data_IF_705810289987
#
_entry.id   IF_705810289987
#
_cell.length_a   1.000
_cell.length_b   1.000
_cell.length_c   1.000
_cell.angle_alpha   90.00
_cell.angle_beta   90.00
_cell.angle_gamma   90.00
#
_symmetry.space_group_name_H-M   'P 1'
#
loop_
_entity.id
_entity.type
_entity.pdbx_description
1 polymer ?
#
# COMPACT_ATOMS: atom_id res chain seq x y z
N UNK A 1 -40.29 -26.81 24.12
CA UNK A 1 -39.15 -26.77 24.22
C UNK A 1 -38.44 -25.79 24.94
N UNK A 2 -38.27 -25.28 26.04
CA UNK A 2 -37.22 -24.50 26.47
C UNK A 2 -36.25 -23.82 25.39
N UNK A 3 -35.84 -22.96 25.16
CA UNK A 3 -34.74 -22.30 23.66
C UNK A 3 -33.13 -23.15 24.69
N UNK A 4 -32.23 -23.42 23.70
CA UNK A 4 -30.79 -23.89 24.55
C UNK A 4 -30.15 -22.49 24.34
N UNK A 5 -29.65 -22.25 25.60
CA UNK A 5 -28.72 -21.32 25.99
C UNK A 5 -27.94 -20.62 24.37
N UNK A 6 -27.39 -21.35 23.23
CA UNK A 6 -26.66 -20.91 22.21
C UNK A 6 -28.05 -19.65 21.44
N UNK A 7 -29.15 -20.44 21.61
CA UNK A 7 -30.02 -20.01 20.68
C UNK A 7 -30.62 -18.71 21.54
N UNK A 8 -30.62 -18.68 22.81
CA UNK A 8 -30.93 -17.56 23.96
C UNK A 8 -30.30 -16.25 23.24
N UNK A 9 -29.05 -16.81 23.37
CA UNK A 9 -27.85 -15.86 22.81
C UNK A 9 -27.37 -14.94 21.27
N UNK A 10 -28.24 -16.18 20.38
CA UNK A 10 -28.74 -15.74 19.14
C UNK A 10 -29.42 -14.73 18.88
N UNK A 11 -30.57 -14.79 19.44
CA UNK A 11 -31.77 -14.18 19.57
C UNK A 11 -31.04 -12.65 20.21
N UNK A 12 -30.63 -13.01 20.87
CA UNK A 12 -29.74 -11.61 22.19
C UNK A 12 -29.05 -10.44 21.24
N UNK A 13 -27.99 -11.13 20.12
CA UNK A 13 -27.18 -10.52 19.46
C UNK A 13 -27.81 -10.02 17.89
N UNK A 14 -29.16 -10.88 17.59
CA UNK A 14 -29.97 -10.74 16.25
C UNK A 14 -30.65 -9.45 16.79
N UNK A 15 -31.16 -9.18 18.13
CA UNK A 15 -32.30 -8.15 18.29
C UNK A 15 -31.10 -7.28 18.38
N UNK A 16 -30.36 -6.73 19.38
CA UNK A 16 -28.70 -5.94 19.17
C UNK A 16 -28.43 -5.20 17.93
N UNK A 17 -28.28 -6.10 17.16
CA UNK A 17 -27.74 -6.09 15.77
C UNK A 17 -28.96 -4.76 14.55
N UNK A 18 -30.36 -5.52 15.16
CA UNK A 18 -31.21 -4.25 14.77
C UNK A 18 -31.50 -3.18 15.09
N UNK A 19 -31.13 -2.95 16.54
CA UNK A 19 -31.17 -1.78 17.52
C UNK A 19 -30.45 -0.69 17.61
N UNK A 20 -28.94 -1.22 16.85
CA UNK A 20 -27.58 -0.42 17.25
C UNK A 20 -26.72 -0.40 16.12
N UNK A 21 -26.23 0.52 15.83
CA UNK A 21 -24.87 0.17 14.55
C UNK A 21 -23.73 -0.40 15.73
N UNK A 22 -23.56 0.49 17.16
CA UNK A 22 -22.66 0.24 18.08
C UNK A 22 -22.74 -1.21 18.35
N UNK A 23 -23.58 -2.27 18.48
CA UNK A 23 -23.19 -3.67 18.60
C UNK A 23 -22.30 -4.50 16.89
N UNK A 24 -22.61 -3.80 16.15
CA UNK A 24 -21.35 -4.40 15.28
C UNK A 24 -20.58 -4.11 15.36
N UNK A 25 -19.82 -2.91 15.50
CA UNK A 25 -18.37 -2.37 15.69
C UNK A 25 -17.84 -3.34 16.83
N UNK A 26 -18.05 -3.48 17.88
CA UNK A 26 -18.35 -4.12 19.19
C UNK A 26 -17.91 -5.93 18.80
N UNK A 27 -18.58 -6.34 17.68
CA UNK A 27 -19.07 -7.45 17.02
C UNK A 27 -17.85 -7.39 16.45
N UNK A 28 -17.52 -6.56 15.82
CA UNK A 28 -16.22 -6.90 14.53
C UNK A 28 -15.27 -6.80 15.34
N UNK A 29 -14.81 -5.79 16.13
CA UNK A 29 -13.72 -6.06 17.57
C UNK A 29 -13.44 -6.98 18.00
N UNK A 30 -14.45 -8.10 18.35
CA UNK A 30 -14.13 -8.87 18.88
C UNK A 30 -13.51 -10.08 18.40
N UNK A 31 -14.45 -10.26 17.28
CA UNK A 31 -13.82 -11.32 15.84
C UNK A 31 -12.33 -11.00 15.17
N UNK A 32 -12.22 -9.82 15.09
CA UNK A 32 -10.66 -8.96 14.87
C UNK A 32 -9.88 -9.49 16.29
N UNK A 33 -9.93 -9.47 17.45
CA UNK A 33 -9.24 -9.84 18.30
C UNK A 33 -8.63 -11.47 18.27
N UNK A 34 -9.84 -11.82 18.48
CA UNK A 34 -9.64 -13.32 18.43
C UNK A 34 -9.56 -14.25 16.77
N UNK A 35 -8.81 -13.17 16.10
CA UNK A 35 -8.50 -13.99 14.75
C UNK A 35 -7.14 -14.08 14.57
N UNK A 36 -6.68 -15.70 14.36
CA UNK A 36 -5.58 -16.07 14.32
C UNK A 36 -5.05 -15.93 12.58
N UNK A 37 -4.41 -15.44 12.13
CA UNK A 37 -3.81 -15.74 10.25
C UNK A 37 -3.35 -16.94 10.30
N UNK A 38 -3.24 -17.00 9.37
CA UNK A 38 -2.86 -18.20 8.31
C UNK A 38 -1.80 -18.51 8.90
N UNK A 39 -0.96 -17.91 8.76
CA UNK A 39 0.42 -18.21 8.71
C UNK A 39 0.75 -18.72 10.22
N UNK A 40 0.22 -18.55 11.25
CA UNK A 40 0.18 -18.87 12.52
C UNK A 40 -0.77 -20.23 12.94
N UNK A 41 -1.23 -21.20 11.72
CA UNK A 41 -1.95 -21.89 12.07
C UNK A 41 -0.89 -23.38 11.12
N UNK A 42 -1.24 -24.69 12.40
CA UNK A 42 -1.00 -25.50 11.94
C UNK A 42 -1.66 -25.95 10.10
N UNK A 43 -0.35 -26.78 9.44
CA UNK A 43 -0.96 -27.19 8.26
C UNK A 43 -2.31 -28.31 8.35
N UNK A 44 -2.70 -28.96 9.16
CA UNK A 44 -4.22 -29.35 9.03
C UNK A 44 -5.32 -28.36 9.74
N UNK A 45 -4.94 -27.46 10.04
CA UNK A 45 -6.21 -26.76 10.96
C UNK A 45 -5.99 -25.77 9.63
N UNK A 46 -5.14 -24.87 8.58
CA UNK A 46 -5.10 -24.44 7.55
C UNK A 46 -5.87 -25.24 6.85
N UNK A 47 -5.88 -26.25 6.18
CA UNK A 47 -6.77 -27.10 5.55
C UNK A 47 -8.12 -26.92 5.77
N UNK A 48 -8.27 -27.37 7.17
CA UNK A 48 -9.82 -27.43 7.25
C UNK A 48 -10.18 -25.97 7.49
N UNK A 49 -9.60 -24.78 7.26
CA UNK A 49 -10.01 -23.41 7.71
C UNK A 49 -10.60 -23.37 5.63
N UNK A 50 -9.85 -23.61 4.78
CA UNK A 50 -9.94 -23.95 3.39
C UNK A 50 -11.34 -24.31 3.15
N UNK A 51 -11.12 -25.71 3.66
CA UNK A 51 -12.65 -26.32 3.34
C UNK A 51 -13.83 -25.93 3.50
N UNK A 52 -13.85 -25.07 5.14
CA UNK A 52 -15.03 -24.90 5.67
C UNK A 52 -15.00 -23.79 4.59
N UNK A 53 -14.19 -22.57 4.49
CA UNK A 53 -14.52 -21.50 3.13
C UNK A 53 -15.14 -21.59 1.97
N UNK A 54 -14.89 -23.22 1.25
CA UNK A 54 -15.39 -23.77 0.32
C UNK A 54 -16.63 -23.89 0.16
N UNK A 55 -16.52 -24.64 1.34
CA UNK A 55 -18.18 -25.50 1.74
C UNK A 55 -19.34 -24.06 1.91
N UNK A 56 -19.10 -22.62 2.59
CA UNK A 56 -19.34 -21.95 2.19
C UNK A 56 -19.56 -20.65 1.20
N UNK A 57 -18.48 -20.88 0.56
CA UNK A 57 -18.59 -19.95 -1.08
C UNK A 57 -19.46 -21.52 -1.82
N UNK A 58 -19.80 -22.16 -2.10
CA UNK A 58 -20.42 -23.40 -2.44
C UNK A 58 -21.77 -23.20 -2.40
N UNK A 59 -22.03 -23.07 -0.90
CA UNK A 59 -23.71 -23.09 -0.23
C UNK A 59 -24.01 -21.79 -0.63
N UNK A 60 -23.23 -20.51 -0.96
CA UNK A 60 -23.58 -19.09 -0.78
C UNK A 60 -23.95 -19.63 -2.50
N UNK A 61 -22.99 -19.92 -3.48
CA UNK A 61 -23.19 -20.42 -4.92
C UNK A 61 -24.99 -21.03 -4.77
N UNK A 62 -25.01 -21.97 -4.37
CA UNK A 62 -26.09 -22.41 -4.64
C UNK A 62 -27.73 -22.02 -4.13
N UNK A 63 -27.80 -21.40 -3.04
CA UNK A 63 -28.43 -20.63 -2.63
C UNK A 63 -28.77 -19.41 -3.79
N UNK A 64 -28.16 -18.49 -4.20
CA UNK A 64 -28.02 -17.57 -5.02
C UNK A 64 -28.65 -18.47 -6.59
N UNK A 65 -28.11 -19.50 -6.84
CA UNK A 65 -28.51 -20.12 -8.17
C UNK A 65 -29.84 -20.32 -7.87
N UNK A 66 -30.66 -20.88 -6.72
CA UNK A 66 -31.87 -20.92 -6.21
C UNK A 66 -32.56 -19.98 -6.22
N UNK A 67 -32.12 -19.17 -5.86
CA UNK A 67 -32.73 -17.42 -5.71
C UNK A 67 -33.11 -16.97 -6.76
N UNK A 68 -32.41 -17.21 -7.77
CA UNK A 68 -32.42 -16.53 -9.17
C UNK A 68 -33.43 -17.41 -9.84
N UNK A 69 -33.36 -19.07 -9.58
CA UNK A 69 -34.33 -20.10 -10.38
C UNK A 69 -36.00 -19.33 -9.24
N UNK A 70 -35.75 -19.20 -8.27
CA UNK A 70 -37.68 -19.11 -8.13
C UNK A 70 -38.01 -17.98 -8.80
N UNK A 71 -36.80 -16.53 -8.55
CA UNK A 71 -37.94 -15.46 -9.44
C UNK A 71 -37.93 -16.11 -10.81
N UNK A 72 -37.72 -16.92 -11.42
CA UNK A 72 -37.80 -17.09 -12.67
C UNK A 72 -38.67 -18.22 -12.83
N UNK A 73 -39.19 -19.32 -11.73
CA UNK A 73 -39.84 -20.09 -11.99
C UNK A 73 -41.63 -19.68 -11.23
N UNK A 74 -42.00 -18.54 -11.16
CA UNK A 74 -43.22 -18.34 -11.21
C UNK A 74 -43.84 -17.69 -12.48
N UNK A 75 -42.85 -18.09 -13.70
CA UNK A 75 -43.35 -18.44 -15.37
C UNK A 75 -43.08 -19.45 -15.74
N UNK A 76 -43.96 -20.89 -16.02
CA UNK A 76 -43.95 -22.13 -16.48
C UNK A 76 -43.27 -23.29 -15.90
N UNK A 77 -43.77 -24.06 -15.72
CA UNK A 77 -43.56 -25.91 -16.35
C UNK A 77 -44.82 -26.34 -15.44
N UNK A 78 -45.83 -26.53 -15.69
CA UNK A 78 -46.31 -27.94 -16.97
C UNK A 78 -45.67 -28.88 -16.25
N UNK A 79 -46.43 -29.72 -15.56
CA UNK A 79 -46.38 -31.30 -14.78
C UNK A 79 -45.82 -32.23 -16.33
N UNK A 80 -44.57 -32.54 -16.34
CA UNK A 80 -43.95 -33.66 -16.96
C UNK A 80 -44.35 -35.20 -16.88
N UNK A 81 -45.81 -35.33 -17.37
CA UNK A 81 -46.42 -36.56 -16.91
C UNK A 81 -45.91 -37.41 -18.52
N UNK A 82 -44.95 -38.49 -17.20
CA UNK A 82 -44.44 -39.58 -18.27
C UNK A 82 -45.56 -40.18 -18.66
N UNK A 83 -46.33 -40.14 -20.19
CA UNK A 83 -46.76 -41.30 -21.02
C UNK A 83 -46.12 -42.47 -20.87
N UNK A 84 -46.84 -43.31 -20.11
CA UNK A 84 -46.63 -44.71 -20.39
C UNK A 84 -48.01 -45.15 -21.03
N UNK A 85 -48.01 -45.80 -22.57
CA UNK A 85 -48.87 -46.17 -23.28
C UNK A 85 -49.39 -47.88 -22.97
N UNK A 86 -50.64 -47.18 -22.82
CA UNK A 86 -52.05 -48.15 -23.06
C UNK A 86 -53.47 -47.63 -23.48
N UNK A 87 -54.09 -48.05 -24.35
CA UNK A 87 -55.61 -48.75 -24.23
C UNK A 87 -56.53 -47.23 -24.42
N UNK A 88 -57.30 -46.88 -25.95
CA UNK A 88 -58.60 -46.56 -26.05
C UNK A 88 -59.31 -46.47 -25.31
N UNK A 89 -59.51 -45.03 -25.04
CA UNK A 89 -61.14 -44.55 -24.41
C UNK A 89 -61.18 -43.11 -24.93
N UNK A 90 -62.12 -42.78 -25.90
CA UNK A 90 -62.50 -41.41 -26.51
C UNK A 90 -62.87 -40.80 -25.27
N UNK A 91 -62.07 -39.55 -24.73
CA UNK A 91 -63.26 -39.06 -23.80
C UNK A 91 -62.87 -37.43 -24.29
N UNK A 92 -64.26 -37.22 -24.69
CA UNK A 92 -64.44 -36.11 -25.03
C UNK A 92 -64.10 -34.54 -24.13
N UNK A 93 -62.91 -34.37 -24.96
CA UNK A 93 -61.96 -32.67 -24.45
C UNK A 93 -63.22 -31.94 -24.35
N UNK A 94 -63.86 -30.92 -23.84
CA UNK A 94 -64.54 -29.62 -24.28
C UNK A 94 -63.90 -28.57 -24.25
N UNK A 95 -63.03 -27.66 -25.49
CA UNK A 95 -62.42 -26.55 -24.87
C UNK A 95 -63.11 -25.70 -25.07
N UNK A 96 -63.67 -25.12 -24.02
CA UNK A 96 -63.87 -23.91 -23.57
C UNK A 96 -62.75 -22.61 -23.78
N UNK A 97 -62.77 -21.88 -24.64
CA UNK A 97 -62.12 -20.47 -24.76
C UNK A 97 -62.60 -19.73 -23.93
N UNK A 98 -61.42 -19.47 -22.44
CA UNK A 98 -62.10 -18.32 -22.08
C UNK A 98 -61.16 -17.46 -22.46
N UNK A 99 -61.69 -16.61 -22.98
CA UNK A 99 -61.06 -14.65 -23.12
C UNK A 99 -60.35 -14.58 -21.61
N UNK A 100 -59.26 -14.77 -21.52
CA UNK A 100 -58.11 -14.31 -20.96
C UNK A 100 -58.24 -12.86 -20.87
N UNK A 101 -59.29 -11.91 -19.79
CA UNK A 101 -59.25 -10.55 -19.38
C UNK A 101 -58.02 -10.02 -19.44
N UNK A 102 -57.68 -9.18 -20.25
CA UNK A 102 -56.30 -8.82 -20.50
C UNK A 102 -55.94 -7.89 -18.95
N UNK A 103 -55.03 -8.34 -18.18
CA UNK A 103 -53.88 -8.42 -17.65
C UNK A 103 -53.84 -6.54 -17.47
N UNK A 104 -54.61 -5.82 -16.16
CA UNK A 104 -55.15 -4.74 -16.37
C UNK A 104 -53.83 -3.64 -16.35
N UNK A 105 -54.39 -2.86 -16.98
CA UNK A 105 -52.83 -1.58 -17.35
C UNK A 105 -52.20 -0.99 -16.20
N UNK A 106 -53.05 -1.39 -15.14
CA UNK A 106 -52.35 -0.88 -13.48
C UNK A 106 -50.85 -1.87 -13.60
N UNK A 107 -50.91 -3.00 -13.39
CA UNK A 107 -49.58 -3.92 -13.67
C UNK A 107 -48.70 -3.84 -13.90
N UNK A 108 -49.09 -3.15 -15.26
CA UNK A 108 -47.90 -2.40 -16.09
C UNK A 108 -47.07 -1.15 -15.56
N UNK A 109 -48.12 -0.06 -14.77
CA UNK A 109 -47.47 1.33 -14.65
C UNK A 109 -46.54 0.86 -13.20
N UNK A 110 -46.81 -0.27 -12.37
CA UNK A 110 -46.20 -0.38 -10.93
C UNK A 110 -44.80 -1.16 -11.83
N UNK A 111 -44.71 -1.60 -12.30
CA UNK A 111 -43.58 -2.46 -13.25
C UNK A 111 -42.50 -1.19 -13.77
N UNK A 112 -42.61 -0.26 -14.63
CA UNK A 112 -42.44 1.08 -15.51
C UNK A 112 -42.07 1.76 -14.04
N UNK A 113 -42.80 2.02 -12.81
CA UNK A 113 -42.25 2.71 -11.76
C UNK A 113 -40.97 2.50 -10.98
N UNK A 114 -41.10 0.97 -10.60
CA UNK A 114 -40.14 0.20 -10.12
C UNK A 114 -38.64 0.19 -10.73
N UNK A 115 -38.72 0.33 -12.13
CA UNK A 115 -37.40 0.49 -13.07
C UNK A 115 -37.10 2.14 -13.22
N UNK A 116 -37.79 2.92 -13.01
CA UNK A 116 -37.63 4.29 -12.52
C UNK A 116 -37.16 4.48 -11.80
N UNK A 117 -37.67 4.06 -10.40
CA UNK A 117 -36.76 4.27 -8.94
C UNK A 117 -35.17 3.22 -8.88
N UNK A 118 -35.53 2.17 -10.10
CA UNK A 118 -34.03 1.60 -9.92
C UNK A 118 -32.74 2.58 -10.81
N UNK A 119 -33.47 3.18 -11.87
CA UNK A 119 -32.78 3.91 -12.99
C UNK A 119 -32.25 5.53 -12.17
N UNK A 120 -32.78 6.00 -11.32
CA UNK A 120 -32.87 6.71 -10.63
C UNK A 120 -31.79 6.31 -9.16
N UNK A 121 -31.98 5.73 -8.67
CA UNK A 121 -30.76 5.29 -7.74
C UNK A 121 -29.25 4.77 -8.34
N UNK A 122 -29.73 4.09 -9.56
CA UNK A 122 -28.18 3.84 -10.54
C UNK A 122 -27.49 5.18 -10.71
N UNK A 123 -28.75 6.26 -11.25
CA UNK A 123 -27.96 7.17 -11.82
C UNK A 123 -27.15 8.43 -10.43
N UNK A 124 -27.74 7.97 -8.88
CA UNK A 124 -27.30 8.86 -8.05
C UNK A 124 -25.87 8.64 -7.90
N UNK A 125 -26.07 6.87 -7.76
CA UNK A 125 -24.69 5.91 -7.60
C UNK A 125 -23.34 6.40 -8.25
N UNK A 126 -23.83 6.59 -10.03
CA UNK A 126 -23.15 7.25 -11.18
C UNK A 126 -22.67 9.02 -10.60
N UNK A 127 -23.35 9.75 -9.92
CA UNK A 127 -23.08 11.04 -9.88
C UNK A 127 -22.02 10.78 -8.48
N UNK A 128 -21.98 9.87 -7.79
CA UNK A 128 -21.53 10.04 -5.94
C UNK A 128 -20.22 9.35 -6.87
N UNK A 129 -20.03 8.27 -7.27
CA UNK A 129 -18.25 7.98 -7.68
C UNK A 129 -18.59 9.11 -8.80
N UNK A 130 -18.71 10.03 -9.93
CA UNK A 130 -18.40 11.26 -10.38
C UNK A 130 -17.88 12.33 -9.71
N UNK A 131 -18.22 12.20 -8.72
CA UNK A 131 -18.04 13.49 -7.62
C UNK A 131 -16.59 13.57 -6.66
N UNK A 132 -16.81 11.91 -6.86
CA UNK A 132 -15.15 11.34 -6.10
C UNK A 132 -14.29 11.46 -7.02
N UNK A 133 -14.10 11.08 -8.49
CA UNK A 133 -13.36 11.18 -9.42
C UNK A 133 -12.80 12.61 -9.65
N UNK A 134 -13.63 13.35 -9.70
CA UNK A 134 -13.83 15.25 -9.58
C UNK A 134 -12.57 15.27 -8.51
N UNK A 135 -12.88 15.27 -7.56
CA UNK A 135 -12.15 15.43 -6.55
C UNK A 135 -10.39 14.94 -6.30
N UNK A 136 -10.64 14.00 -6.57
CA UNK A 136 -9.21 13.02 -6.64
C UNK A 136 -8.53 13.45 -7.97
N UNK A 137 -8.97 13.83 -9.00
CA UNK A 137 -8.38 14.78 -9.95
C UNK A 137 -8.02 16.56 -9.70
N UNK A 138 -9.22 16.73 -9.00
CA UNK A 138 -8.59 17.94 -8.88
C UNK A 138 -7.27 18.09 -7.43
N UNK A 139 -7.36 16.81 -6.54
CA UNK A 139 -6.40 16.73 -5.69
C UNK A 139 -4.73 16.87 -6.85
N UNK A 140 -5.15 16.06 -7.67
CA UNK A 140 -3.69 15.52 -8.24
C UNK A 140 -3.33 16.47 -9.49
N UNK A 141 -4.46 17.41 -9.27
CA UNK A 141 -4.10 19.18 -10.77
C UNK A 141 -3.27 19.69 -9.25
N UNK A 142 -3.73 20.21 -8.08
CA UNK A 142 -3.39 20.66 -7.00
C UNK A 142 -2.04 20.44 -7.05
N UNK A 143 -1.68 19.39 -6.93
CA UNK A 143 -0.28 18.67 -6.40
C UNK A 143 0.90 18.87 -7.69
N UNK A 144 0.24 18.82 -8.78
CA UNK A 144 1.49 18.86 -9.90
C UNK A 144 1.46 20.32 -10.70
N UNK A 145 0.07 21.56 -10.12
CA UNK A 145 0.59 22.70 -9.61
C UNK A 145 1.40 22.93 -8.51
N UNK A 146 1.19 22.91 -7.68
CA UNK A 146 2.30 23.06 -6.43
C UNK A 146 3.39 22.41 -6.72
N UNK A 147 3.80 21.34 -7.46
CA UNK A 147 5.04 20.83 -7.99
C UNK A 147 5.49 21.91 -8.84
N UNK A 148 4.84 22.27 -10.08
CA UNK A 148 5.19 23.89 -10.86
C UNK A 148 5.83 24.71 -10.28
N UNK A 149 4.91 25.27 -9.34
CA UNK A 149 5.18 26.52 -8.82
C UNK A 149 6.11 26.25 -7.47
N UNK A 150 6.55 25.35 -7.06
CA UNK A 150 7.73 24.95 -6.38
C UNK A 150 9.75 25.20 -6.85
N UNK A 151 9.06 26.08 -8.17
CA UNK A 151 10.16 25.86 -9.38
C UNK A 151 11.11 24.73 -9.66
N UNK A 152 10.77 24.40 -10.88
CA UNK A 152 12.55 23.54 -11.75
C UNK A 152 13.48 23.78 -10.77
N UNK A 153 13.47 23.52 -9.16
CA UNK A 153 14.98 23.00 -8.56
C UNK A 153 15.65 21.83 -9.30
N UNK A 154 16.06 22.21 -10.51
CA UNK A 154 16.87 21.31 -11.30
C UNK A 154 16.72 19.64 -12.08
N UNK A 155 16.40 19.93 -12.65
CA UNK A 155 16.46 18.63 -13.83
C UNK A 155 17.43 17.62 -13.60
N UNK A 156 19.18 18.49 -13.04
CA UNK A 156 20.21 17.39 -12.33
C UNK A 156 19.83 16.88 -11.19
N UNK A 157 18.81 17.79 -10.21
CA UNK A 157 18.50 17.52 -8.95
C UNK A 157 17.35 16.05 -8.83
N UNK A 158 16.77 16.18 -9.53
CA UNK A 158 15.94 14.91 -9.70
C UNK A 158 16.59 13.78 -10.44
N UNK A 159 18.01 13.82 -10.98
CA UNK A 159 18.56 12.96 -11.23
C UNK A 159 19.35 11.87 -10.04
N UNK A 160 19.53 13.00 -9.07
CA UNK A 160 20.20 12.38 -7.72
C UNK A 160 19.48 12.11 -6.52
N UNK A 161 17.95 12.59 -6.73
CA UNK A 161 16.80 12.42 -5.26
C UNK A 161 15.96 11.38 -6.22
N UNK A 162 16.38 10.22 -6.86
CA UNK A 162 15.01 8.96 -7.69
C UNK A 162 15.87 7.56 -6.35
N UNK A 163 14.96 7.60 -5.88
CA UNK A 163 14.83 6.58 -4.89
C UNK A 163 15.11 4.93 -5.46
N UNK A 164 16.07 4.11 -5.70
CA UNK A 164 16.22 3.33 -6.30
C UNK A 164 15.31 2.49 -7.40
N UNK A 165 13.98 2.66 -6.56
CA UNK A 165 12.59 2.14 -6.99
C UNK A 165 12.01 3.18 -8.29
N UNK A 166 12.43 4.12 -8.16
CA UNK A 166 11.87 5.16 -9.19
C UNK A 166 12.67 5.27 -10.33
N UNK A 167 13.92 4.83 -10.36
CA UNK A 167 15.43 4.57 -11.26
C UNK A 167 14.93 3.68 -11.74
N UNK A 168 14.10 3.00 -11.26
CA UNK A 168 14.14 1.09 -12.16
C UNK A 168 12.91 1.45 -12.78
N UNK A 169 11.86 2.16 -12.06
CA UNK A 169 10.45 2.46 -12.74
C UNK A 169 10.90 3.11 -14.04
N UNK A 170 11.47 4.14 -13.97
CA UNK A 170 12.23 5.08 -15.16
C UNK A 170 12.58 4.31 -16.30
N UNK A 171 13.39 3.83 -16.26
CA UNK A 171 14.34 2.74 -16.99
C UNK A 171 13.28 1.30 -17.92
N UNK A 172 12.21 0.59 -16.51
CA UNK A 172 11.39 -0.09 -17.37
C UNK A 172 10.73 0.48 -18.03
N UNK A 173 9.85 2.29 -18.28
CA UNK A 173 9.25 2.72 -18.91
C UNK A 173 10.31 3.10 -20.30
N UNK A 174 11.29 3.08 -20.37
CA UNK A 174 11.85 3.74 -21.52
C UNK A 174 12.62 2.49 -22.48
N UNK A 175 12.32 1.28 -21.66
CA UNK A 175 12.98 -0.32 -22.25
C UNK A 175 11.72 -0.68 -22.42
N UNK A 176 10.35 -0.35 -22.69
CA UNK A 176 9.25 -1.02 -23.46
C UNK A 176 8.58 -2.38 -22.89
N UNK A 177 9.53 -2.92 -21.98
CA UNK A 177 9.05 -4.32 -21.78
C UNK A 177 7.67 -4.50 -21.36
N UNK A 178 7.19 -5.86 -21.63
CA UNK A 178 5.71 -6.28 -21.64
C UNK A 178 5.38 -6.76 -19.95
N UNK A 179 4.25 -6.43 -19.89
CA UNK A 179 4.08 -6.50 -18.44
C UNK A 179 3.97 -8.12 -17.45
N UNK A 180 4.65 -9.10 -18.04
CA UNK A 180 5.34 -10.24 -17.81
C UNK A 180 6.26 -10.26 -17.18
N UNK A 181 7.56 -9.68 -17.92
CA UNK A 181 8.38 -9.43 -17.72
C UNK A 181 8.60 -8.91 -16.75
N UNK A 182 8.43 -7.34 -16.49
CA UNK A 182 8.57 -6.34 -15.86
C UNK A 182 8.78 -7.08 -14.42
N UNK A 183 7.94 -7.91 -13.99
CA UNK A 183 8.45 -8.03 -12.50
C UNK A 183 9.79 -8.97 -11.95
N UNK A 184 10.31 -9.45 -13.10
CA UNK A 184 11.59 -10.24 -12.75
C UNK A 184 12.71 -9.32 -12.87
N UNK A 185 12.57 -8.47 -14.07
CA UNK A 185 13.70 -7.31 -14.41
C UNK A 185 13.72 -6.57 -14.04
N UNK A 186 12.41 -5.86 -13.16
CA UNK A 186 12.46 -5.00 -12.04
C UNK A 186 12.97 -5.27 -10.52
N UNK A 187 12.64 -6.62 -10.23
CA UNK A 187 13.33 -6.66 -9.25
C UNK A 187 15.49 -6.90 -9.35
N UNK A 188 16.13 -7.44 -10.51
CA UNK A 188 17.31 -7.49 -10.76
C UNK A 188 17.97 -5.95 -11.13
N UNK A 189 17.27 -5.37 -11.96
CA UNK A 189 17.47 -3.50 -11.76
C UNK A 189 17.09 -2.69 -10.05
N UNK A 190 16.78 -2.76 -9.42
CA UNK A 190 16.27 -2.76 -8.04
C UNK A 190 17.42 -3.07 -7.52
N UNK A 191 17.65 -4.33 -7.52
CA UNK A 191 18.93 -4.70 -6.90
C UNK A 191 20.44 -4.14 -7.08
N UNK A 192 20.61 -4.27 -8.73
CA UNK A 192 21.37 -3.14 -9.40
C UNK A 192 21.99 -2.16 -8.81
N UNK A 193 20.65 -0.92 -8.70
CA UNK A 193 20.54 0.21 -8.33
C UNK A 193 20.91 0.61 -6.97
N UNK A 194 20.28 -0.33 -6.04
CA UNK A 194 21.18 -0.68 -4.58
C UNK A 194 22.85 -0.95 -4.60
N UNK A 195 22.86 -2.01 -5.24
CA UNK A 195 24.13 -2.29 -5.30
C UNK A 195 25.29 -1.04 -6.01
N UNK A 196 25.04 -0.31 -6.89
CA UNK A 196 25.50 0.89 -7.19
C UNK A 196 25.65 2.42 -6.26
N UNK A 197 24.85 2.86 -6.10
CA UNK A 197 24.28 3.46 -5.20
C UNK A 197 24.88 2.96 -4.04
N UNK A 198 25.56 1.84 -3.38
CA UNK A 198 26.42 1.58 -2.47
C UNK A 198 27.72 1.91 -2.72
N UNK A 199 28.05 0.93 -3.84
CA UNK A 199 29.28 1.29 -4.30
C UNK A 199 29.92 2.85 -4.29
N UNK A 200 28.98 3.84 -5.02
CA UNK A 200 29.02 5.58 -5.03
C UNK A 200 29.54 6.00 -3.63
N UNK A 201 28.53 5.53 -3.18
CA UNK A 201 28.69 6.00 -1.56
C UNK A 201 30.08 5.48 -1.14
N UNK A 202 30.38 4.19 -0.68
CA UNK A 202 31.93 3.75 -0.72
C UNK A 202 33.02 4.49 -1.31
N UNK A 203 32.96 4.91 -2.25
CA UNK A 203 34.27 5.33 -3.41
C UNK A 203 34.06 7.23 -2.84
N UNK A 204 33.04 7.46 -2.67
CA UNK A 204 32.96 9.00 -2.32
C UNK A 204 33.90 9.31 -0.72
N UNK A 205 33.29 8.10 -0.12
CA UNK A 205 34.07 8.29 1.61
C UNK A 205 35.49 8.10 1.36
N UNK A 206 36.06 7.32 0.70
CA UNK A 206 37.72 7.21 0.31
C UNK A 206 38.10 8.08 -0.35
N UNK A 207 37.65 8.77 -1.76
CA UNK A 207 37.56 9.96 -2.38
C UNK A 207 37.71 11.30 -0.96
N UNK A 208 36.85 11.79 0.00
CA UNK A 208 37.23 12.80 0.81
C UNK A 208 37.65 12.72 1.98
N UNK A 209 38.31 11.11 2.51
CA UNK A 209 39.55 10.51 3.15
C UNK A 209 40.56 10.81 2.51
N UNK A 210 41.20 10.64 1.07
CA UNK A 210 41.79 10.74 0.51
C UNK A 210 42.54 12.24 0.34
N UNK A 211 41.53 12.95 0.13
CA UNK A 211 41.45 14.74 0.02
C UNK A 211 42.04 15.27 1.52
N UNK A 212 41.64 14.80 2.55
CA UNK A 212 41.93 15.18 3.83
C UNK A 212 43.44 14.45 4.20
N UNK A 213 43.56 13.44 4.31
CA UNK A 213 44.85 12.91 3.90
C UNK A 213 46.05 14.65 3.43
N UNK A 214 45.90 14.49 2.22
CA UNK A 214 46.55 15.22 0.92
C UNK A 214 46.38 16.74 2.00
N UNK A 215 45.73 17.24 2.21
CA UNK A 215 45.61 18.42 2.83
C UNK A 215 46.55 18.01 4.00
N UNK A 216 46.87 17.52 4.97
CA UNK A 216 47.53 17.42 6.26
C UNK A 216 48.70 17.20 5.49
N UNK A 217 49.04 16.39 4.93
CA UNK A 217 50.64 16.24 4.34
C UNK A 217 50.98 17.91 3.85
N UNK A 218 50.20 18.57 2.96
CA UNK A 218 50.62 19.64 2.55
C UNK A 218 50.76 20.79 3.75
N UNK A 219 50.23 20.53 4.75
CA UNK A 219 49.98 21.43 5.99
C UNK A 219 51.61 20.98 6.93
N UNK A 220 52.18 19.41 6.86
CA UNK A 220 53.02 19.02 7.51
C UNK A 220 54.10 19.55 6.77
N UNK A 221 54.44 19.56 5.52
CA UNK A 221 55.38 19.95 4.56
C UNK A 221 55.47 21.63 4.47
N UNK A 222 54.55 22.17 4.40
CA UNK A 222 54.35 23.49 4.69
C UNK A 222 55.40 24.06 6.54
N UNK A 223 54.61 23.57 7.54
CA UNK A 223 55.49 23.46 8.84
C UNK A 223 56.64 23.49 8.59
N UNK A 224 57.51 21.63 8.05
CA UNK A 224 59.05 21.44 8.19
C UNK A 224 59.61 22.59 6.88
N UNK A 225 58.88 22.86 5.96
CA UNK A 225 59.61 24.40 5.02
C UNK A 225 59.52 25.80 5.90
N UNK A 226 58.90 25.92 6.59
CA UNK A 226 59.18 27.22 7.09
C UNK A 226 59.85 26.64 8.49
N UNK A 227 60.03 26.03 9.44
CA UNK A 227 61.23 25.14 10.21
C UNK A 227 62.37 25.53 9.87
N UNK A 228 62.55 24.89 8.86
CA UNK A 228 63.95 24.94 8.01
C UNK A 228 64.63 26.62 7.29
N UNK A 229 63.01 27.04 7.24
CA UNK A 229 63.76 28.78 6.76
C UNK A 229 64.41 29.36 8.35
N UNK A 230 63.09 28.95 9.37
CA UNK A 230 64.15 29.74 10.47
C UNK A 230 65.54 29.16 10.76
N UNK A 231 65.58 27.96 10.96
CA UNK A 231 67.42 27.67 11.10
C UNK A 231 68.22 28.24 10.18
N UNK A 232 67.81 28.41 9.36
CA UNK A 232 68.88 29.34 7.83
C UNK A 232 69.02 30.52 7.81
N UNK A 233 67.86 31.20 8.48
CA UNK A 233 68.28 32.86 8.92
C UNK A 233 69.23 33.00 9.82
N UNK A 234 70.29 33.59 9.70
CA UNK A 234 71.12 33.48 10.76
C UNK A 234 71.29 34.93 11.79
N UNK A 235 70.43 35.70 11.67
CA UNK A 235 69.41 36.52 12.45
C UNK A 235 68.97 36.31 13.44
N UNK A 236 68.32 34.94 13.50
CA UNK A 236 67.28 34.37 15.17
C UNK A 236 68.27 33.87 15.82
N UNK A 237 69.44 33.37 15.11
CA UNK A 237 70.43 32.71 16.17
C UNK A 237 70.87 33.85 17.51
N UNK A 238 70.86 35.28 16.99
CA UNK A 238 71.19 36.27 18.24
C UNK A 238 70.62 36.19 19.07
N UNK A 239 68.98 36.29 18.90
CA UNK A 239 68.27 36.17 19.91
C UNK A 239 67.88 34.96 21.18
N UNK A 240 68.50 33.75 20.33
CA UNK A 240 68.48 32.74 21.52
C UNK A 240 69.65 32.36 22.76
N UNK A 241 70.47 33.24 22.08
CA UNK A 241 71.67 33.21 22.79
C UNK A 241 71.54 34.01 24.00
N UNK A 242 70.92 35.33 23.49
CA UNK A 242 70.63 36.09 24.51
C UNK A 242 69.52 35.82 25.54
N UNK A 243 68.13 35.06 25.71
CA UNK A 243 67.14 34.35 26.30
C UNK A 243 68.26 33.39 27.04
N UNK A 244 69.12 32.91 26.97
CA UNK A 244 70.30 31.59 27.64
C UNK A 244 70.67 32.95 28.86
N UNK A 245 71.36 34.04 28.26
CA UNK A 245 71.76 34.65 29.22
C UNK A 245 71.30 35.45 30.67
N UNK A 246 69.35 35.53 29.96
CA UNK A 246 68.96 36.05 31.14
C UNK A 246 68.62 35.43 32.41
N UNK A 247 68.35 33.82 31.97
CA UNK A 247 68.22 33.21 32.85
C UNK A 247 69.62 33.01 33.43
N UNK A 248 70.98 32.94 33.37
CA UNK A 248 71.59 32.14 34.32
C UNK A 248 71.89 33.75 35.03
N UNK A 249 71.53 34.80 34.60
CA UNK A 249 71.13 36.10 35.66
C UNK A 249 70.42 36.06 36.90
N UNK A 250 69.37 35.48 36.49
CA UNK A 250 68.11 35.39 37.29
C UNK A 250 68.47 34.31 38.36
N UNK A 251 68.88 33.33 38.09
CA UNK A 251 68.84 32.31 39.23
C UNK A 251 70.68 32.65 39.70
N UNK A 252 71.47 33.80 39.26
CA UNK A 252 72.47 33.94 40.30
C UNK A 252 71.64 34.98 41.36
N UNK A 253 70.65 35.94 41.42
CA UNK A 253 70.04 37.03 42.12
C UNK A 253 69.63 36.02 43.54
N UNK A 254 68.93 35.28 42.50
CA UNK A 254 67.66 34.09 44.15
C UNK A 254 68.64 33.77 44.83
N UNK A 255 70.11 33.81 44.55
CA UNK A 255 71.21 33.03 45.42
C UNK A 255 71.58 34.13 46.67
N UNK A 256 71.79 35.19 46.41
CA UNK A 256 72.06 36.14 47.32
C UNK A 256 71.34 36.74 48.24
N UNK A 257 70.20 36.82 48.46
CA UNK A 257 69.00 36.89 49.17
C UNK A 257 68.24 35.92 50.43
N UNK A 258 68.62 34.82 50.55
CA UNK A 258 69.68 34.04 51.38
C UNK A 258 70.63 34.14 52.25
N UNK A 259 70.72 35.24 52.53
CA UNK A 259 71.78 34.99 54.22
C UNK A 259 71.41 36.02 54.97
#
# INVERSE_FOLDING_TARGET
>A
MPLSRAEIQRRYRERKKKESGSFLKKDKERKRKNYVPVSMLSEPEAKKRREETNKRVKKHYKKKKNANVDNTVHMENEPVTRQSTSKKGTKLTVSVKFEKTRKSKKASNLNKMKSLYKSISSLKERNEKLIRTKKSLQKKLQRIESRAQQGTQSLNDELERLTPRSETDKEMRSTGVSPRQKKIIRRKLLFLNVLQNEIKRKSIKVTVSTIEIVKKYRQMKALEEAATKRTKNPECKAEEDHSHKQVENESTEFSRTRR
#
